data_IF_225579729099
#
_entry.id   IF_225579729099
#
_cell.length_a   1.000
_cell.length_b   1.000
_cell.length_c   1.000
_cell.angle_alpha   90.00
_cell.angle_beta   90.00
_cell.angle_gamma   90.00
#
_symmetry.space_group_name_H-M   'P 1'
#
loop_
_entity.id
_entity.type
_entity.pdbx_description
1 polymer ?
#
# COMPACT_ATOMS: atom_id res chain seq x y z
N UNK A 1 20.95 13.22 -2.25
CA UNK A 1 21.53 13.50 -1.23
C UNK A 1 21.28 14.39 -0.46
N UNK A 2 21.94 15.85 -0.37
CA UNK A 2 21.64 17.59 -0.27
C UNK A 2 20.02 17.34 -0.05
N UNK A 3 19.59 17.50 -0.96
CA UNK A 3 18.05 17.78 -0.49
C UNK A 3 17.20 17.14 0.64
N UNK A 4 16.92 15.72 0.43
CA UNK A 4 16.99 14.73 1.60
C UNK A 4 17.62 15.31 2.81
N UNK A 5 19.01 16.06 3.62
CA UNK A 5 18.92 16.49 4.65
C UNK A 5 18.33 17.71 4.90
N UNK A 6 18.42 18.66 4.10
CA UNK A 6 17.56 20.08 3.82
C UNK A 6 15.87 19.75 4.21
N UNK A 7 15.46 18.71 3.74
CA UNK A 7 13.83 18.16 3.90
C UNK A 7 13.96 17.62 5.25
N UNK A 8 15.04 17.32 6.25
CA UNK A 8 15.14 16.46 7.65
C UNK A 8 15.21 18.02 8.94
N UNK A 9 15.88 18.81 8.32
CA UNK A 9 15.90 20.30 9.30
C UNK A 9 14.36 21.06 9.28
N UNK A 10 13.75 20.72 8.17
CA UNK A 10 12.35 21.18 7.75
C UNK A 10 11.19 20.30 9.52
N UNK A 11 10.88 21.10 10.17
CA UNK A 11 10.21 20.38 11.46
C UNK A 11 8.98 21.30 11.54
N UNK A 12 7.55 20.58 11.84
CA UNK A 12 6.59 21.55 11.66
C UNK A 12 5.98 21.06 12.96
N UNK A 13 5.88 22.43 13.39
CA UNK A 13 5.72 22.63 14.97
C UNK A 13 4.39 22.03 15.69
N UNK A 14 3.27 21.94 15.01
CA UNK A 14 1.86 21.93 15.17
C UNK A 14 1.67 20.58 15.89
N UNK A 15 0.60 20.44 16.21
CA UNK A 15 0.12 19.09 17.29
C UNK A 15 -0.23 18.38 16.24
N UNK A 16 -0.80 17.40 16.72
CA UNK A 16 -1.20 16.10 15.87
C UNK A 16 -2.40 16.12 15.30
N UNK A 17 -3.35 16.77 16.36
CA UNK A 17 -4.90 17.40 15.92
C UNK A 17 -5.10 18.53 14.67
N UNK A 18 -4.17 19.29 14.48
CA UNK A 18 -3.72 20.38 13.48
C UNK A 18 -3.49 19.88 12.51
N UNK A 19 -2.69 18.76 12.41
CA UNK A 19 -2.16 17.94 10.97
C UNK A 19 -2.78 16.75 10.87
N UNK A 20 -2.71 15.79 11.46
CA UNK A 20 -3.48 14.29 10.93
C UNK A 20 -4.85 13.84 11.30
N UNK A 21 -5.30 14.11 12.59
CA UNK A 21 -6.54 13.52 12.93
C UNK A 21 -7.57 15.01 13.90
N UNK A 22 -7.62 15.52 12.55
CA UNK A 22 -8.73 16.83 12.62
C UNK A 22 -10.01 17.07 12.82
N UNK A 23 -10.40 15.91 12.63
CA UNK A 23 -12.19 15.30 13.11
C UNK A 23 -12.48 15.07 14.71
N UNK A 24 -11.35 14.74 15.73
CA UNK A 24 -11.37 14.19 16.78
C UNK A 24 -10.04 15.20 17.74
N UNK A 25 -10.14 16.16 18.83
CA UNK A 25 -8.97 16.44 19.39
C UNK A 25 -8.33 15.30 20.31
N UNK A 26 -8.81 14.33 20.66
CA UNK A 26 -8.41 13.10 21.47
C UNK A 26 -7.76 12.40 20.76
N UNK A 27 -6.72 12.17 20.58
CA UNK A 27 -5.48 10.71 19.62
C UNK A 27 -6.06 9.70 20.17
N UNK A 28 -6.59 9.03 21.11
CA UNK A 28 -7.26 7.77 21.27
C UNK A 28 -8.67 7.74 20.78
N UNK A 29 -9.47 8.57 20.57
CA UNK A 29 -10.47 8.73 20.38
C UNK A 29 -10.76 8.76 18.57
N UNK A 30 -9.91 9.69 17.87
CA UNK A 30 -9.39 9.36 16.69
C UNK A 30 -8.69 8.04 16.54
N UNK A 31 -8.05 7.46 16.85
CA UNK A 31 -7.40 6.24 16.68
C UNK A 31 -8.56 5.80 16.22
N UNK A 32 -9.06 5.07 17.60
CA UNK A 32 -10.83 4.60 17.43
C UNK A 32 -11.32 4.12 16.16
N UNK A 33 -12.11 5.54 16.15
CA UNK A 33 -13.29 6.23 15.23
C UNK A 33 -12.40 5.38 13.99
N UNK A 34 -10.84 5.58 13.41
CA UNK A 34 -10.76 4.77 12.03
C UNK A 34 -10.39 3.16 12.17
N UNK A 35 -10.04 3.13 13.32
CA UNK A 35 -9.98 1.34 13.42
C UNK A 35 -11.24 0.54 13.60
N UNK A 36 -12.48 0.89 13.59
CA UNK A 36 -13.56 0.92 13.44
C UNK A 36 -14.26 1.13 12.99
N UNK A 37 -14.26 2.25 11.74
CA UNK A 37 -14.18 2.29 10.24
C UNK A 37 -13.57 0.83 9.24
N UNK A 38 -12.34 1.17 9.21
CA UNK A 38 -11.14 -0.03 8.76
C UNK A 38 -12.08 -1.00 9.36
N UNK A 39 -12.06 -1.85 10.41
CA UNK A 39 -12.73 -2.69 10.66
C UNK A 39 -14.43 -3.06 10.23
N UNK A 40 -15.29 -2.24 9.85
CA UNK A 40 -16.37 -2.51 9.36
C UNK A 40 -16.58 -2.64 7.93
N UNK A 41 -15.67 -1.38 7.21
CA UNK A 41 -15.39 -2.36 6.14
C UNK A 41 -14.76 -3.32 5.65
N UNK A 42 -14.12 -3.28 6.52
CA UNK A 42 -12.80 -4.87 6.23
C UNK A 42 -13.89 -6.35 6.18
N UNK A 43 -14.60 -6.22 7.06
CA UNK A 43 -16.00 -6.89 7.05
C UNK A 43 -16.45 -6.95 5.75
N UNK A 44 -17.30 -5.94 5.21
CA UNK A 44 -18.14 -5.87 4.08
C UNK A 44 -17.04 -6.64 2.85
N UNK A 45 -15.78 -6.28 3.25
CA UNK A 45 -14.92 -6.55 1.81
C UNK A 45 -14.82 -8.03 1.82
N UNK A 46 -14.15 -8.81 3.03
CA UNK A 46 -14.22 -9.96 3.57
C UNK A 46 -15.30 -11.11 3.25
N UNK A 47 -16.43 -10.71 3.85
CA UNK A 47 -17.13 -11.30 4.27
C UNK A 47 -17.86 -11.80 2.85
N UNK A 48 -17.79 -11.02 1.93
CA UNK A 48 -18.40 -12.00 0.55
C UNK A 48 -17.32 -12.65 -0.52
N UNK A 49 -16.20 -12.10 0.03
CA UNK A 49 -15.13 -12.85 -0.93
C UNK A 49 -14.69 -14.59 -0.19
N UNK A 50 -14.76 -14.69 1.41
CA UNK A 50 -14.56 -15.74 2.10
C UNK A 50 -15.86 -16.46 1.21
N UNK A 51 -17.18 -16.10 1.49
CA UNK A 51 -17.97 -17.13 1.42
C UNK A 51 -18.22 -17.60 -0.05
N UNK A 52 -17.93 -16.33 -1.04
CA UNK A 52 -17.72 -16.97 -2.75
C UNK A 52 -16.36 -18.08 -2.68
N UNK A 53 -15.50 -18.18 -1.99
CA UNK A 53 -14.60 -19.04 -1.98
C UNK A 53 -14.95 -19.97 -1.18
N UNK A 54 -15.69 -20.28 -0.05
CA UNK A 54 -16.49 -21.13 0.40
C UNK A 54 -17.43 -22.24 -0.81
N UNK A 55 -18.12 -21.32 -1.22
CA UNK A 55 -19.09 -21.68 -1.94
C UNK A 55 -18.46 -22.70 -3.35
N UNK A 56 -17.65 -21.85 -3.67
CA UNK A 56 -16.77 -22.37 -5.05
C UNK A 56 -15.71 -23.72 -4.56
N UNK A 57 -15.31 -24.11 -3.36
CA UNK A 57 -14.75 -25.01 -3.11
C UNK A 57 -15.55 -26.36 -2.43
N UNK A 58 -17.40 -25.82 -2.83
CA UNK A 58 -18.08 -26.64 -1.70
C UNK A 58 -17.79 -27.29 -0.78
N UNK A 59 -17.45 -26.20 -0.07
CA UNK A 59 -17.50 -26.65 1.76
C UNK A 59 -18.30 -26.60 2.26
N UNK A 60 -19.20 -27.64 2.72
CA UNK A 60 -20.56 -27.04 3.29
C UNK A 60 -20.70 -27.52 5.02
N UNK A 61 -19.55 -27.97 5.01
CA UNK A 61 -19.49 -28.36 6.87
C UNK A 61 -19.88 -27.53 7.81
N UNK A 62 -19.87 -28.02 8.98
CA UNK A 62 -20.32 -27.11 10.03
C UNK A 62 -18.89 -26.18 10.23
N UNK A 63 -17.42 -27.14 10.47
CA UNK A 63 -16.36 -26.80 10.97
C UNK A 63 -15.67 -25.33 9.87
N UNK A 64 -16.22 -25.84 8.41
CA UNK A 64 -15.85 -24.85 7.23
C UNK A 64 -16.72 -23.53 7.31
N UNK A 65 -17.82 -23.68 7.81
CA UNK A 65 -18.70 -22.51 8.30
C UNK A 65 -17.48 -21.65 9.54
N UNK A 66 -17.46 -22.36 10.59
CA UNK A 66 -16.87 -21.85 11.57
C UNK A 66 -15.14 -21.01 11.18
N UNK A 67 -14.49 -21.85 10.53
CA UNK A 67 -13.29 -21.33 9.81
C UNK A 67 -13.72 -20.05 8.82
N UNK A 68 -14.50 -19.91 8.15
CA UNK A 68 -14.64 -18.58 6.99
C UNK A 68 -14.98 -17.63 8.76
N UNK A 69 -16.13 -17.78 9.02
CA UNK A 69 -16.21 -16.62 10.16
C UNK A 69 -14.93 -15.94 11.00
N UNK A 70 -13.87 -17.26 11.34
CA UNK A 70 -13.04 -16.74 12.22
C UNK A 70 -11.60 -16.11 11.01
N UNK A 71 -12.17 -16.48 9.39
CA UNK A 71 -11.10 -16.31 8.69
C UNK A 71 -11.41 -14.81 8.40
N UNK A 72 -12.97 -14.35 8.17
CA UNK A 72 -13.36 -13.01 7.96
C UNK A 72 -13.01 -11.92 9.06
N UNK A 73 -13.30 -12.74 10.00
CA UNK A 73 -13.15 -11.89 11.31
C UNK A 73 -11.74 -11.35 11.58
N UNK A 74 -10.51 -12.44 11.29
CA UNK A 74 -8.93 -12.16 11.70
C UNK A 74 -8.25 -10.88 10.35
N UNK A 75 -9.40 -10.70 8.80
CA UNK A 75 -8.94 -9.88 7.83
C UNK A 75 -9.03 -8.99 8.33
N UNK A 76 -10.66 -8.47 9.13
CA UNK A 76 -11.49 -7.63 9.07
C UNK A 76 -10.58 -7.00 10.69
N UNK A 77 -10.52 -7.66 11.38
CA UNK A 77 -9.49 -7.22 12.68
C UNK A 77 -8.01 -6.64 12.35
N UNK A 78 -7.25 -7.11 11.11
CA UNK A 78 -5.99 -7.10 10.69
C UNK A 78 -6.17 -5.42 10.02
N UNK A 79 -7.25 -5.12 9.20
CA UNK A 79 -7.46 -4.02 8.65
C UNK A 79 -7.95 -2.66 9.71
N UNK A 80 -8.38 -3.09 10.54
CA UNK A 80 -8.91 -2.17 11.85
C UNK A 80 -7.60 -1.54 12.83
N UNK A 81 -6.95 -3.00 12.90
CA UNK A 81 -5.68 -2.73 13.77
C UNK A 81 -4.72 -1.82 12.93
N UNK A 82 -4.30 -2.07 11.81
CA UNK A 82 -3.71 -1.24 10.97
C UNK A 82 -4.38 0.65 10.90
N UNK A 83 -4.98 0.71 10.48
CA UNK A 83 -5.85 2.18 10.74
C UNK A 83 -6.03 2.61 11.86
N UNK A 84 -6.04 1.76 13.08
CA UNK A 84 -6.27 2.02 14.71
C UNK A 84 -4.33 2.67 15.21
N UNK A 85 -3.67 1.44 14.56
CA UNK A 85 -1.99 1.91 15.04
C UNK A 85 -1.51 2.62 14.12
N UNK A 86 -1.99 3.15 13.08
CA UNK A 86 -1.64 4.33 12.19
C UNK A 86 -1.69 5.57 12.85
N UNK A 87 -3.04 5.83 13.35
CA UNK A 87 -3.53 7.08 13.61
C UNK A 87 -2.21 7.12 15.30
N UNK A 88 -2.48 6.00 16.17
CA UNK A 88 -1.79 5.85 16.92
C UNK A 88 -0.60 5.89 17.24
N UNK A 89 0.08 5.61 16.70
CA UNK A 89 1.69 6.09 16.53
C UNK A 89 2.17 6.97 15.87
N UNK A 90 1.31 7.16 15.19
CA UNK A 90 1.40 9.17 14.09
C UNK A 90 1.49 10.19 15.55
N UNK A 91 0.20 9.53 16.16
CA UNK A 91 0.14 10.78 17.24
C UNK A 91 1.50 10.36 18.79
N UNK A 92 2.25 9.27 18.72
CA UNK A 92 2.70 8.78 19.78
C UNK A 92 4.40 9.19 19.59
N UNK A 93 4.53 9.29 18.14
CA UNK A 93 5.55 9.97 17.43
C UNK A 93 5.71 11.50 17.78
N UNK A 94 4.46 11.83 17.41
CA UNK A 94 4.60 13.13 17.97
C UNK A 94 5.04 13.60 18.69
N UNK A 95 4.53 12.89 19.96
CA UNK A 95 4.38 13.13 21.18
C UNK A 95 5.64 13.15 21.98
N UNK A 96 6.72 11.79 21.16
CA UNK A 96 7.71 11.56 21.34
C UNK A 96 9.01 12.64 21.31
N UNK A 97 8.71 12.87 19.88
CA UNK A 97 9.72 14.12 18.92
C UNK A 97 9.47 15.78 19.40
N UNK A 98 8.38 16.01 19.96
CA UNK A 98 7.96 17.21 20.08
C UNK A 98 7.77 17.97 18.83
N UNK A 99 8.16 17.76 17.43
CA UNK A 99 7.57 17.98 16.32
C UNK A 99 7.44 17.27 15.35
N UNK A 100 6.85 17.20 14.09
CA UNK A 100 7.18 16.80 12.93
C UNK A 100 7.77 16.83 11.99
N UNK A 101 8.49 15.81 11.72
CA UNK A 101 9.75 15.60 10.32
C UNK A 101 8.95 14.95 9.45
N UNK A 102 9.66 15.48 7.91
CA UNK A 102 9.34 14.78 6.83
C UNK A 102 8.82 13.28 6.60
N UNK A 103 9.66 12.24 7.16
CA UNK A 103 9.16 10.57 7.23
C UNK A 103 8.47 10.80 8.77
N UNK A 104 8.60 11.17 9.53
CA UNK A 104 8.08 10.70 11.04
C UNK A 104 6.26 11.60 11.09
N UNK A 105 6.17 12.04 9.98
CA UNK A 105 4.73 12.36 9.64
C UNK A 105 3.88 11.45 8.91
N UNK A 106 4.23 10.49 8.11
CA UNK A 106 3.30 9.37 7.82
C UNK A 106 4.64 7.61 7.89
N UNK A 107 5.69 7.80 7.38
CA UNK A 107 6.65 6.86 6.73
C UNK A 107 6.43 5.89 8.23
N UNK A 108 7.22 6.41 8.82
CA UNK A 108 7.43 5.47 10.10
C UNK A 108 6.11 4.91 10.95
N UNK A 109 5.57 6.06 11.47
CA UNK A 109 4.26 5.46 11.81
C UNK A 109 3.19 4.02 11.00
N UNK A 110 3.64 4.22 9.93
CA UNK A 110 2.89 3.59 9.00
C UNK A 110 3.71 2.38 8.52
N UNK A 111 5.20 2.19 9.00
CA UNK A 111 5.97 0.93 8.99
C UNK A 111 5.63 0.29 10.15
N UNK A 112 6.06 0.78 11.29
CA UNK A 112 5.35 0.56 12.65
C UNK A 112 3.83 -0.53 12.88
N UNK A 113 2.75 0.77 12.29
CA UNK A 113 1.48 0.24 12.57
C UNK A 113 1.18 -1.32 11.40
N UNK A 114 1.84 -0.92 10.14
CA UNK A 114 1.70 -2.10 9.16
C UNK A 114 2.47 -3.06 9.51
N UNK A 115 3.58 -3.25 10.35
CA UNK A 115 4.29 -4.45 10.71
C UNK A 115 3.44 -4.55 11.91
N UNK A 116 3.13 -4.61 12.93
CA UNK A 116 1.68 -4.75 13.87
C UNK A 116 1.15 -5.41 13.28
N UNK A 117 0.01 -4.75 12.05
CA UNK A 117 -0.73 -5.28 11.79
C UNK A 117 -0.71 -6.43 11.20
N UNK A 118 0.00 -6.75 10.41
CA UNK A 118 0.63 -7.96 9.27
C UNK A 118 0.93 -9.36 10.22
N UNK A 119 1.22 -8.84 11.68
CA UNK A 119 1.18 -10.66 12.57
C UNK A 119 -0.03 -10.96 12.73
N UNK A 120 -1.08 -9.91 13.03
CA UNK A 120 -3.07 -10.47 13.03
C UNK A 120 -3.20 -11.05 11.84
N UNK A 121 -2.70 -10.85 10.72
CA UNK A 121 -2.94 -11.65 9.42
C UNK A 121 -2.82 -13.01 9.47
N UNK A 122 -3.40 -13.96 8.43
CA UNK A 122 -3.30 -15.41 9.05
C UNK A 122 -2.27 -15.43 7.82
N UNK A 123 -1.00 -16.58 8.35
CA UNK A 123 0.20 -16.85 7.29
C UNK A 123 0.06 -16.66 5.80
N UNK A 124 -0.72 -17.72 5.65
CA UNK A 124 -1.28 -17.98 3.92
C UNK A 124 -1.74 -16.55 3.07
N UNK A 125 -1.98 -15.77 3.92
CA UNK A 125 -2.47 -14.27 3.13
C UNK A 125 -1.51 -13.52 3.03
N UNK A 126 -0.26 -13.21 4.23
CA UNK A 126 0.98 -12.75 3.78
C UNK A 126 1.31 -12.34 3.39
N UNK A 127 2.07 -13.62 2.16
CA UNK A 127 2.60 -13.41 1.01
C UNK A 127 2.04 -12.39 -0.35
N UNK A 128 0.73 -13.14 -0.85
CA UNK A 128 0.02 -12.87 -1.51
C UNK A 128 -0.42 -11.10 -1.10
N UNK A 129 -0.61 -10.78 -0.08
CA UNK A 129 -0.93 -8.95 0.79
C UNK A 129 0.04 -8.10 0.14
N UNK A 130 1.80 -8.88 0.46
CA UNK A 130 3.11 -8.05 0.71
C UNK A 130 2.86 -7.32 -1.05
N UNK A 131 2.88 -9.20 -2.24
CA UNK A 131 2.84 -8.93 -3.05
C UNK A 131 1.98 -7.42 -4.09
N UNK A 132 1.11 -7.85 -3.26
CA UNK A 132 -0.24 -7.10 -4.31
C UNK A 132 0.42 -5.23 -3.70
N UNK A 133 0.85 -4.80 -2.05
CA UNK A 133 0.91 -3.89 -2.36
C UNK A 133 2.19 -3.16 -2.76
N UNK A 134 3.39 -4.04 -2.37
CA UNK A 134 4.66 -3.83 -3.35
C UNK A 134 4.25 -3.54 -4.78
N UNK A 135 3.16 -4.56 -5.19
CA UNK A 135 2.93 -3.90 -7.20
C UNK A 135 2.16 -2.35 -7.01
N UNK A 136 1.22 -2.13 -6.03
CA UNK A 136 1.15 -0.96 -6.11
C UNK A 136 2.11 0.25 -5.70
N UNK A 137 2.93 0.27 -4.75
CA UNK A 137 4.07 0.69 -4.35
C UNK A 137 5.24 1.00 -5.21
N UNK A 138 5.00 0.02 -6.21
CA UNK A 138 6.23 0.42 -7.58
C UNK A 138 5.43 1.08 -8.12
N UNK A 139 4.17 0.69 -8.62
CA UNK A 139 3.52 1.51 -9.76
C UNK A 139 3.42 3.09 -9.42
N UNK A 140 3.34 3.23 -7.93
CA UNK A 140 3.49 4.83 -6.86
C UNK A 140 4.59 5.39 -7.32
N UNK A 141 5.44 4.74 -6.88
CA UNK A 141 7.22 5.18 -7.54
C UNK A 141 7.31 5.73 -8.49
N UNK A 142 7.06 4.51 -9.52
CA UNK A 142 7.37 5.37 -11.52
C UNK A 142 6.58 6.32 -11.00
N UNK A 143 5.05 6.56 -11.14
CA UNK A 143 4.46 7.80 -11.00
C UNK A 143 5.13 9.10 -10.59
N UNK A 144 5.50 8.84 -9.41
CA UNK A 144 6.58 10.01 -8.73
C UNK A 144 7.68 10.44 -9.59
N UNK A 145 8.46 9.19 -9.87
CA UNK A 145 10.12 9.68 -10.77
C UNK A 145 9.59 10.60 -12.06
N UNK A 146 8.64 9.92 -12.55
CA UNK A 146 7.78 10.85 -13.69
C UNK A 146 7.65 12.12 -13.58
N UNK A 147 6.40 11.97 -11.95
CA UNK A 147 6.40 13.35 -11.89
C UNK A 147 7.41 14.69 -11.14
N UNK A 148 8.42 13.97 -11.07
CA UNK A 148 9.86 14.24 -10.89
C UNK A 148 10.81 14.87 -11.81
N UNK A 149 10.50 13.99 -13.10
CA UNK A 149 11.34 14.44 -14.06
C UNK A 149 12.47 13.10 -13.82
N UNK A 150 12.89 12.48 -13.28
CA UNK A 150 13.71 11.85 -13.11
C UNK A 150 13.54 10.44 -14.22
N UNK A 151 12.06 9.84 -14.51
CA UNK A 151 12.48 8.87 -15.42
C UNK A 151 11.16 9.22 -16.87
N UNK A 152 11.52 9.33 -17.64
CA UNK A 152 11.12 9.78 -18.77
C UNK A 152 10.22 8.14 -19.29
N UNK A 153 8.68 8.37 -19.28
CA UNK A 153 7.69 7.95 -19.17
C UNK A 153 7.60 7.23 -20.72
N UNK A 154 8.52 5.99 -21.42
CA UNK A 154 8.39 5.11 -22.54
C UNK A 154 6.70 4.90 -23.13
N UNK A 155 6.73 5.21 -24.28
CA UNK A 155 5.33 5.36 -24.83
C UNK A 155 5.02 3.91 -24.99
N UNK A 156 3.47 3.45 -24.49
CA UNK A 156 3.41 2.05 -24.77
C UNK A 156 4.25 1.14 -23.85
N UNK A 157 4.99 1.79 -22.92
CA UNK A 157 6.40 0.97 -21.70
C UNK A 157 5.08 -0.15 -20.52
N UNK A 158 3.94 -0.07 -20.78
CA UNK A 158 3.40 -1.11 -20.00
C UNK A 158 2.88 -2.36 -20.77
N UNK A 159 2.86 -1.67 -22.22
CA UNK A 159 2.86 -3.25 -23.34
C UNK A 159 4.52 -4.09 -23.62
N UNK A 160 5.88 -3.17 -23.74
CA UNK A 160 6.55 -3.85 -23.28
C UNK A 160 6.84 -4.45 -22.08
N UNK A 161 7.02 -4.34 -20.70
CA UNK A 161 6.39 -4.84 -19.59
C UNK A 161 5.89 -5.97 -19.89
N UNK A 162 4.61 -6.04 -19.82
CA UNK A 162 3.55 -7.29 -19.91
C UNK A 162 4.45 -8.36 -20.94
N UNK A 163 4.35 -8.18 -21.92
CA UNK A 163 4.77 -8.87 -22.95
C UNK A 163 6.52 -9.68 -22.99
N UNK A 164 7.14 -8.98 -22.09
CA UNK A 164 8.68 -9.37 -21.66
C UNK A 164 8.36 -10.79 -20.69
N UNK A 165 7.29 -10.01 -19.28
CA UNK A 165 7.08 -10.65 -18.48
C UNK A 165 6.15 -12.24 -18.48
N UNK A 166 5.27 -11.83 -19.70
CA UNK A 166 3.85 -13.07 -20.01
C UNK A 166 5.13 -14.08 -20.86
N UNK A 167 5.89 -13.71 -21.72
CA UNK A 167 6.46 -14.53 -22.21
C UNK A 167 7.49 -15.56 -22.11
N UNK A 168 7.95 -14.80 -20.48
CA UNK A 168 8.75 -15.32 -19.87
C UNK A 168 8.37 -16.54 -19.09
N UNK A 169 6.75 -15.98 -18.43
CA UNK A 169 5.58 -17.20 -17.86
C UNK A 169 5.54 -18.80 -18.63
N UNK A 170 5.03 -18.00 -20.01
CA UNK A 170 4.28 -18.98 -20.61
C UNK A 170 5.58 -19.79 -21.37
N UNK A 171 7.27 -19.30 -21.15
CA UNK A 171 7.99 -20.00 -21.33
C UNK A 171 8.24 -20.92 -20.69
N UNK A 172 8.51 -20.74 -19.06
CA UNK A 172 8.47 -21.67 -18.41
C UNK A 172 7.47 -22.79 -18.04
N UNK A 173 6.04 -22.29 -18.45
CA UNK A 173 4.95 -23.25 -18.02
C UNK A 173 5.01 -24.03 -19.71
N UNK A 174 4.77 -23.41 -20.40
CA UNK A 174 5.07 -24.14 -21.73
C UNK A 174 6.18 -25.33 -22.07
N UNK A 175 7.36 -25.15 -21.24
CA UNK A 175 8.51 -25.68 -21.76
C UNK A 175 7.98 -27.10 -20.66
N UNK A 176 7.59 -26.77 -19.37
CA UNK A 176 7.39 -28.04 -18.28
C UNK A 176 6.43 -28.64 -18.69
N UNK A 177 5.48 -28.49 -19.44
CA UNK A 177 4.07 -29.04 -19.62
C UNK A 177 4.66 -29.63 -21.10
N UNK A 178 5.47 -29.63 -21.99
CA UNK A 178 5.95 -30.21 -23.16
C UNK A 178 6.90 -31.37 -22.58
N UNK A 179 7.70 -31.04 -21.50
CA UNK A 179 8.97 -31.59 -21.18
C UNK A 179 7.96 -33.01 -20.31
N UNK A 180 6.38 -32.61 -19.68
CA UNK A 180 5.78 -33.44 -18.84
C UNK A 180 5.25 -34.54 -20.22
N UNK A 181 4.57 -33.98 -21.30
CA UNK A 181 3.99 -34.85 -22.51
C UNK A 181 4.66 -35.60 -23.21
N UNK A 182 6.19 -34.78 -23.85
CA UNK A 182 7.10 -36.02 -24.54
C UNK A 182 8.23 -36.36 -23.71
N UNK A 183 8.53 -36.20 -22.43
CA UNK A 183 9.95 -36.63 -21.69
C UNK A 183 11.48 -36.15 -22.36
N UNK A 184 11.13 -35.56 -22.90
CA UNK A 184 12.24 -34.40 -23.82
C UNK A 184 12.37 -33.05 -23.47
N UNK A 185 13.72 -32.94 -23.41
CA UNK A 185 13.87 -31.66 -23.42
C UNK A 185 14.43 -30.62 -24.60
N UNK A 186 14.07 -30.37 -25.55
CA UNK A 186 14.43 -29.62 -26.81
C UNK A 186 13.98 -27.99 -26.68
N UNK A 187 15.10 -27.41 -27.35
CA UNK A 187 15.09 -26.09 -27.50
C UNK A 187 13.95 -25.19 -28.30
N UNK A 188 13.09 -26.21 -29.27
CA UNK A 188 12.49 -25.64 -30.09
C UNK A 188 10.90 -25.86 -29.53
N UNK A 189 10.85 -26.12 -27.86
CA UNK A 189 9.70 -26.00 -27.15
C UNK A 189 9.92 -23.91 -26.75
N UNK A 190 10.34 -23.51 -27.11
CA UNK A 190 10.77 -22.44 -26.92
C UNK A 190 9.91 -21.36 -27.71
N UNK A 191 9.28 -21.86 -29.08
CA UNK A 191 8.70 -21.24 -30.08
C UNK A 191 7.37 -21.55 -29.72
N UNK A 192 6.56 -22.49 -29.26
CA UNK A 192 5.03 -22.07 -29.19
C UNK A 192 5.25 -21.35 -27.97
N UNK A 193 5.94 -21.28 -26.87
CA UNK A 193 5.85 -20.62 -25.44
C UNK A 193 6.02 -18.84 -26.07
N UNK A 194 6.95 -18.93 -26.70
CA UNK A 194 6.88 -17.39 -27.60
C UNK A 194 5.51 -16.71 -28.10
N UNK A 195 5.20 -17.83 -29.24
CA UNK A 195 3.66 -17.10 -29.95
C UNK A 195 2.40 -17.29 -29.04
N UNK A 196 2.52 -17.92 -28.24
CA UNK A 196 1.29 -17.94 -27.51
C UNK A 196 1.37 -16.80 -26.62
N UNK A 197 2.86 -16.60 -25.90
CA UNK A 197 2.95 -15.40 -24.95
C UNK A 197 2.73 -13.99 -25.61
N UNK A 198 2.91 -13.68 -27.18
CA UNK A 198 2.67 -12.85 -27.71
C UNK A 198 0.76 -12.55 -28.65
N UNK A 199 0.48 -13.64 -28.20
CA UNK A 199 -0.86 -13.96 -28.77
C UNK A 199 -2.15 -13.44 -27.56
N UNK A 200 -1.34 -13.83 -26.36
CA UNK A 200 -2.02 -13.27 -25.10
C UNK A 200 -2.57 -12.01 -24.24
N UNK A 201 -1.42 -10.93 -25.39
CA UNK A 201 -1.12 -9.71 -25.57
C UNK A 201 -2.38 -9.24 -26.05
N UNK A 202 -2.47 -9.58 -26.94
CA UNK A 202 -3.52 -8.92 -27.82
C UNK A 202 -5.27 -9.47 -27.38
N UNK A 203 -5.54 -10.03 -26.00
CA UNK A 203 -6.88 -11.03 -25.73
C UNK A 203 -6.55 -10.16 -23.91
N UNK A 204 -5.20 -10.02 -23.43
CA UNK A 204 -5.76 -9.20 -21.92
C UNK A 204 -4.39 -8.45 -22.03
N UNK A 205 -4.67 -7.08 -22.41
CA UNK A 205 -3.67 -5.94 -21.94
C UNK A 205 -4.38 -5.72 -20.69
N UNK A 206 -3.49 -6.12 -19.55
CA UNK A 206 -3.53 -5.13 -17.91
C UNK A 206 -1.92 -5.16 -17.65
N UNK A 207 -1.66 -3.78 -17.40
CA UNK A 207 -0.54 -3.35 -16.82
C UNK A 207 -0.30 -3.91 -15.62
N UNK A 208 -1.67 -4.27 -14.98
CA UNK A 208 -1.50 -4.27 -12.92
C UNK A 208 -1.29 -5.88 -13.11
N UNK A 209 -2.12 -6.65 -14.64
CA UNK A 209 -1.52 -8.32 -14.50
C UNK A 209 0.00 -8.31 -14.43
N UNK A 210 0.36 -7.83 -15.43
CA UNK A 210 1.92 -8.05 -15.90
C UNK A 210 2.85 -7.42 -14.60
N UNK A 211 2.35 -6.05 -13.98
CA UNK A 211 3.16 -5.82 -12.37
C UNK A 211 3.26 -6.90 -11.75
N UNK A 212 1.90 -7.52 -11.64
CA UNK A 212 1.62 -8.87 -10.20
C UNK A 212 2.49 -9.92 -10.85
N UNK A 213 2.36 -10.66 -12.04
CA UNK A 213 3.29 -11.89 -13.04
C UNK A 213 4.60 -11.12 -12.47
N UNK A 214 5.78 -10.06 -13.23
CA UNK A 214 6.44 -9.64 -12.92
C UNK A 214 7.00 -10.20 -11.12
N UNK A 215 6.41 -9.70 -10.11
CA UNK A 215 6.25 -9.69 -8.59
C UNK A 215 6.79 -11.03 -8.67
N UNK A 216 5.90 -12.10 -8.89
CA UNK A 216 5.81 -13.55 -9.28
C UNK A 216 6.55 -14.64 -9.06
N UNK A 217 7.18 -13.25 -10.48
CA UNK A 217 8.67 -14.12 -11.19
C UNK A 217 9.94 -14.07 -10.38
N UNK A 218 10.02 -12.62 -9.61
CA UNK A 218 11.09 -12.40 -8.52
C UNK A 218 10.57 -13.38 -7.35
N UNK A 219 9.21 -12.96 -7.08
CA UNK A 219 9.29 -14.45 -5.76
C UNK A 219 9.32 -15.67 -5.99
N UNK A 220 9.55 -16.49 -6.76
CA UNK A 220 9.81 -17.46 -7.56
C UNK A 220 11.10 -17.83 -8.07
N UNK A 221 11.76 -16.81 -8.40
CA UNK A 221 12.82 -16.93 -8.67
C UNK A 221 13.82 -16.71 -7.02
N UNK A 222 13.73 -15.92 -6.12
CA UNK A 222 14.07 -15.50 -5.14
C UNK A 222 14.14 -17.14 -4.20
N UNK A 223 13.06 -17.24 -4.02
CA UNK A 223 12.66 -19.04 -3.86
C UNK A 223 13.69 -20.14 -4.49
N UNK A 224 13.76 -20.32 -5.70
CA UNK A 224 14.92 -21.13 -5.88
C UNK A 224 16.06 -20.79 -5.51
N UNK A 225 16.33 -19.42 -5.45
CA UNK A 225 17.73 -19.43 -5.66
C UNK A 225 18.00 -19.27 -3.80
N UNK A 226 17.29 -19.24 -3.17
CA UNK A 226 17.04 -19.96 -1.74
C UNK A 226 17.54 -21.52 -1.78
N UNK A 227 16.89 -22.28 -2.38
CA UNK A 227 16.92 -24.01 -2.80
C UNK A 227 18.40 -24.22 -3.40
N UNK A 228 18.94 -23.56 -4.07
CA UNK A 228 19.86 -23.66 -4.46
C UNK A 228 21.26 -23.18 -3.60
N UNK A 229 21.03 -22.42 -2.84
CA UNK A 229 22.15 -22.09 -1.36
C UNK A 229 23.26 -20.80 -1.96
N UNK A 230 22.05 -19.69 -3.07
CA UNK A 230 22.73 -18.59 -3.78
C UNK A 230 22.40 -17.93 -2.95
N UNK A 231 21.28 -17.67 -2.67
CA UNK A 231 20.58 -16.25 -2.12
C UNK A 231 20.30 -16.39 -0.13
N UNK A 232 20.56 -15.97 0.51
CA UNK A 232 20.45 -15.68 2.09
C UNK A 232 19.33 -15.78 2.48
N UNK A 233 18.43 -16.68 3.60
CA UNK A 233 17.20 -17.34 4.04
C UNK A 233 16.80 -15.69 5.18
N UNK A 234 16.50 -14.87 4.87
CA UNK A 234 16.57 -13.50 5.66
C UNK A 234 14.78 -14.29 6.21
N UNK A 235 15.08 -14.17 7.07
CA UNK A 235 13.62 -14.40 8.64
C UNK A 235 12.64 -12.80 8.30
N UNK A 236 11.70 -13.27 7.54
CA UNK A 236 10.73 -12.01 8.32
C UNK A 236 10.40 -11.18 6.74
N UNK A 237 11.55 -11.57 5.65
CA UNK A 237 11.41 -10.70 4.42
C UNK A 237 10.03 -10.46 4.34
N UNK A 238 8.89 -11.48 3.48
CA UNK A 238 7.59 -10.67 3.88
C UNK A 238 6.95 -9.64 3.90
N UNK A 239 7.25 -9.95 5.40
CA UNK A 239 6.84 -9.44 6.66
C UNK A 239 7.35 -7.67 6.55
N UNK A 240 8.35 -7.20 6.04
CA UNK A 240 9.11 -6.93 5.95
C UNK A 240 9.18 -5.42 4.89
N UNK A 241 8.76 -6.72 3.76
CA UNK A 241 8.41 -6.24 2.23
C UNK A 241 7.20 -5.35 2.26
N UNK A 242 5.90 -6.02 3.24
CA UNK A 242 4.77 -5.48 3.35
C UNK A 242 4.80 -4.34 3.97
N UNK A 243 5.49 -4.44 5.10
CA UNK A 243 5.22 -3.28 6.15
C UNK A 243 6.27 -2.04 5.50
N UNK A 244 7.11 -1.94 4.22
CA UNK A 244 7.89 -0.98 3.54
C UNK A 244 7.08 -0.40 2.66
N UNK A 245 6.45 -1.43 2.00
CA UNK A 245 5.25 -0.82 1.12
C UNK A 245 4.35 -0.41 1.12
N UNK A 246 4.23 -0.56 2.60
CA UNK A 246 2.85 -0.42 3.45
C UNK A 246 2.80 0.79 3.49
N UNK A 247 3.85 1.40 4.27
CA UNK A 247 4.68 2.85 4.87
C UNK A 247 4.79 3.86 3.40
N UNK A 248 5.19 3.08 2.91
CA UNK A 248 5.41 3.81 1.32
C UNK A 248 4.70 4.36 1.09
N UNK A 249 2.80 3.16 0.99
CA UNK A 249 1.90 3.93 0.15
C UNK A 249 1.09 5.08 0.83
N UNK A 250 1.53 4.69 2.45
CA UNK A 250 0.90 5.87 3.19
C UNK A 250 1.66 7.19 3.07
N UNK A 251 2.68 7.14 3.31
CA UNK A 251 3.78 8.56 2.97
C UNK A 251 2.99 9.26 1.28
N UNK A 252 2.56 8.40 0.68
CA UNK A 252 2.48 8.69 -0.59
C UNK A 252 0.61 9.15 -0.56
N UNK A 253 0.20 8.37 0.50
CA UNK A 253 -1.05 9.20 0.41
C UNK A 253 -1.66 10.64 1.27
N UNK A 254 -0.39 10.56 1.78
CA UNK A 254 -0.65 11.87 2.71
C UNK A 254 -0.14 12.96 2.39
N UNK A 255 1.09 12.37 1.90
CA UNK A 255 2.44 13.98 1.51
C UNK A 255 2.41 14.04 -0.57
N UNK A 256 1.61 13.15 -1.24
CA UNK A 256 2.05 13.03 -2.50
C UNK A 256 0.52 12.05 -3.12
N UNK A 257 -0.64 12.88 -3.01
CA UNK A 257 -1.74 11.78 -3.15
C UNK A 257 -1.84 12.25 -4.82
N UNK A 258 -1.55 12.99 -4.80
CA UNK A 258 -1.68 13.09 -6.59
C UNK A 258 -0.61 12.13 -7.36
N UNK A 259 -0.23 11.57 -7.12
CA UNK A 259 1.20 10.66 -7.70
C UNK A 259 -0.15 9.14 -7.28
N UNK A 260 -0.29 9.00 -6.54
CA UNK A 260 -0.89 7.77 -5.80
C UNK A 260 -1.85 7.55 -6.92
N UNK A 261 -2.13 5.63 -7.43
CA UNK A 261 -3.07 5.42 -7.98
C UNK A 261 -4.93 5.87 -7.40
N UNK A 262 -5.83 6.42 -8.45
CA UNK A 262 -7.10 6.84 -8.35
C UNK A 262 -7.91 6.01 -7.22
N UNK A 263 -7.74 4.55 -8.14
CA UNK A 263 -8.45 3.35 -7.29
C UNK A 263 -8.09 3.19 -5.91
N UNK A 264 -6.64 3.50 -5.57
CA UNK A 264 -6.17 3.11 -4.22
C UNK A 264 -6.66 3.93 -3.15
N UNK A 265 -6.57 5.37 -4.10
CA UNK A 265 -6.96 6.66 -3.10
C UNK A 265 -8.47 6.49 -2.82
N UNK A 266 -9.38 5.95 -3.59
CA UNK A 266 -10.80 5.81 -3.54
C UNK A 266 -10.83 4.86 -2.71
N UNK A 267 -10.41 3.80 -2.32
CA UNK A 267 -10.22 2.53 -1.63
C UNK A 267 -9.94 3.02 -0.26
N UNK A 268 -8.45 3.94 -0.11
CA UNK A 268 -8.76 4.49 0.96
C UNK A 268 -9.35 5.08 1.42
N UNK A 269 -10.49 6.56 0.77
CA UNK A 269 -11.30 6.84 1.32
C UNK A 269 -12.56 6.16 1.86
N UNK A 270 -13.04 5.08 1.33
CA UNK A 270 -14.13 4.75 1.36
C UNK A 270 -13.85 3.69 3.00
N UNK A 271 -12.50 3.25 2.97
CA UNK A 271 -12.39 2.39 4.11
C UNK A 271 -11.87 3.45 5.45
N UNK A 272 -11.75 4.63 5.19
CA UNK A 272 -11.62 5.51 6.33
C UNK A 272 -12.99 6.37 6.34
N UNK A 273 -14.01 6.16 5.95
CA UNK A 273 -15.07 7.13 5.89
C UNK A 273 -14.91 8.52 5.95
N UNK A 274 -14.21 8.46 4.32
CA UNK A 274 -13.53 9.87 3.97
C UNK A 274 -12.55 10.90 5.05
N UNK A 275 -12.01 10.40 6.22
CA UNK A 275 -11.02 11.14 7.24
C UNK A 275 -9.64 10.86 6.51
N UNK A 276 -9.38 10.37 5.52
CA UNK A 276 -8.03 10.48 4.99
C UNK A 276 -8.24 12.33 3.74
N UNK A 277 -9.32 12.30 3.74
CA UNK A 277 -9.36 13.72 3.02
C UNK A 277 -9.57 14.89 4.47
N UNK A 278 -9.98 14.16 5.64
CA UNK A 278 -9.89 15.40 6.92
C UNK A 278 -8.35 15.88 7.08
N UNK A 279 -7.49 15.54 6.58
CA UNK A 279 -5.97 15.64 7.11
C UNK A 279 -5.42 16.99 6.55
N UNK A 280 -5.11 17.89 7.19
CA UNK A 280 -4.82 19.26 6.96
C UNK A 280 -3.45 18.88 6.05
N UNK A 281 -3.46 19.08 4.47
CA UNK A 281 -2.40 18.82 3.81
C UNK A 281 -2.14 20.55 3.59
N UNK A 282 -2.64 21.36 3.86
CA UNK A 282 -2.13 22.50 3.83
C UNK A 282 -0.65 22.66 4.39
N UNK A 283 -0.87 22.68 5.34
CA UNK A 283 0.15 22.80 6.47
C UNK A 283 1.81 21.61 6.46
N UNK A 284 1.46 20.67 5.65
CA UNK A 284 2.48 19.83 4.93
C UNK A 284 3.39 20.37 4.11
N UNK A 285 2.63 21.16 2.84
CA UNK A 285 3.80 21.76 1.56
C UNK A 285 4.40 22.65 2.00
N UNK A 286 5.03 22.64 3.05
CA UNK A 286 6.26 23.25 4.07
C UNK A 286 7.27 22.22 3.75
N UNK A 287 6.68 20.76 2.98
CA UNK A 287 7.72 20.15 2.84
C UNK A 287 8.16 20.04 1.15
N UNK A 288 7.61 20.84 0.55
CA UNK A 288 7.58 20.93 -1.02
C UNK A 288 6.97 19.72 -1.46
N UNK A 289 6.46 19.14 -1.10
CA UNK A 289 5.74 17.92 -2.14
C UNK A 289 4.42 18.21 -2.71
N UNK A 290 3.19 19.47 -2.55
CA UNK A 290 2.47 19.96 -2.76
C UNK A 290 0.97 18.72 -2.37
N UNK A 291 1.10 18.40 -1.08
CA UNK A 291 0.15 18.12 -0.30
C UNK A 291 -1.23 18.11 -0.51
N UNK A 292 -1.59 19.49 -0.01
CA UNK A 292 -2.71 19.82 -0.69
C UNK A 292 -3.43 19.89 -2.55
N UNK A 293 -2.33 19.47 -3.61
CA UNK A 293 -3.14 19.61 -4.63
C UNK A 293 -4.34 18.92 -4.90
N UNK A 294 -4.64 18.00 -4.33
CA UNK A 294 -6.04 17.36 -4.41
C UNK A 294 -6.94 17.47 -3.56
N UNK A 295 -6.71 18.14 -2.64
CA UNK A 295 -7.33 18.78 -1.45
C UNK A 295 -7.21 20.36 -1.57
N UNK A 296 -7.36 21.25 -2.40
CA UNK A 296 -6.67 22.74 -2.51
C UNK A 296 -7.98 23.90 -1.60
N UNK A 297 -9.37 22.41 -1.81
CA UNK A 297 -10.35 23.60 -1.07
C UNK A 297 -10.38 23.32 -0.14
N UNK A 298 -9.66 22.53 0.83
CA UNK A 298 -10.12 21.91 2.36
C UNK A 298 -9.64 22.46 3.03
N UNK A 299 -10.52 23.16 4.26
CA UNK A 299 -9.50 23.54 5.43
C UNK A 299 -10.16 22.93 6.38
N UNK A 300 -9.74 22.29 7.86
CA UNK A 300 -10.21 21.38 8.59
C UNK A 300 -10.82 22.47 9.30
N UNK A 301 -12.08 22.25 10.18
CA UNK A 301 -12.68 23.30 11.03
C UNK A 301 -11.87 22.65 12.56
N UNK A 302 -11.77 23.55 13.23
CA UNK A 302 -10.49 23.26 14.06
C UNK A 302 -11.10 23.61 15.53
N UNK A 303 -11.30 23.12 16.43
CA UNK A 303 -11.61 23.58 18.18
C UNK A 303 -10.40 24.47 18.37
N UNK A 304 -10.45 25.55 18.70
CA UNK A 304 -9.09 26.52 18.56
C UNK A 304 -8.88 25.93 20.39
N UNK A 305 -9.26 25.37 21.58
CA UNK A 305 -9.31 25.32 22.98
C UNK A 305 -8.17 23.87 22.40
N UNK A 306 -7.97 23.67 21.40
CA UNK A 306 -7.37 22.25 21.26
C UNK A 306 -5.99 22.63 20.11
N UNK A 307 -5.68 23.70 20.03
CA UNK A 307 -4.97 23.75 18.58
C UNK A 307 -3.84 25.05 19.31
N UNK A 308 -2.64 25.13 19.15
CA UNK A 308 -1.27 25.77 19.75
C UNK A 308 -1.44 27.10 19.40
N UNK A 309 -1.11 27.72 20.32
CA UNK A 309 -0.72 29.70 19.65
C UNK A 309 -0.33 29.43 18.28
N UNK A 310 0.93 28.96 18.28
CA UNK A 310 1.66 28.69 17.10
C UNK A 310 1.03 28.51 15.70
N UNK A 311 0.23 27.79 16.07
CA UNK A 311 -0.83 27.60 14.87
C UNK A 311 -1.71 28.50 14.33
N UNK A 312 -1.82 29.19 15.30
CA UNK A 312 -3.28 30.23 15.36
C UNK A 312 -2.40 31.57 15.06
N UNK A 313 -1.79 31.61 15.56
CA UNK A 313 -0.81 32.88 15.21
C UNK A 313 -0.23 33.22 13.20
N UNK A 314 0.22 31.60 13.42
CA UNK A 314 0.78 30.93 11.55
C UNK A 314 -0.37 31.05 10.47
N UNK A 315 -1.13 30.03 10.79
CA UNK A 315 -2.16 29.69 10.25
C UNK A 315 -3.74 30.66 10.33
N UNK A 316 -4.29 30.59 11.34
CA UNK A 316 -5.46 30.83 11.31
C UNK A 316 -5.76 32.26 10.90
N UNK A 317 -4.60 33.33 10.97
CA UNK A 317 -5.01 34.84 10.88
C UNK A 317 -4.95 35.17 9.20
N UNK A 318 -4.64 34.17 8.32
CA UNK A 318 -4.53 33.85 7.16
C UNK A 318 -5.83 33.98 6.64
N UNK A 319 -6.62 33.18 7.42
CA UNK A 319 -7.96 32.26 7.03
C UNK A 319 -9.24 33.00 7.03
N UNK A 320 -9.15 34.34 8.15
CA UNK A 320 -9.80 35.62 8.73
C UNK A 320 -10.31 36.18 7.22
N UNK A 321 -9.62 36.31 6.53
CA UNK A 321 -9.71 37.55 5.75
C UNK A 321 -9.43 37.41 4.41
#
# INVERSE_FOLDING_TARGET
>A
MAVLSKLRELSLPYNCYEVGHTWDPECYTAALSVGACCLLEGMKIYAPLYLISQILQRKFSLDAFINTIQSIRTSSCFLGVNGFAFIFIFCLFRRAMGKFYYLHCSYFPAFVASFLAILVERKNRRGPLALYVTNVASETMFRMAVARGIVKPVANGEIYLFSSVMAMFLYIFVNCLLRWLFEKDQAIYAIPAAFLGGLFMKFFPSSTLSLYLMWKLIENGYLIGMEEGVLPKIRGSMLMLYATSTAFLFYAAVLEPHNLKPAYLKFLTRLTHNKIGEINRHVLDIFGTHASKLYSDFWPELDLRHTSRVFQESVLLWLIH
#
